data_IF_028883617165
#
_entry.id   IF_028883617165
#
_cell.length_a   1.000
_cell.length_b   1.000
_cell.length_c   1.000
_cell.angle_alpha   90.00
_cell.angle_beta   90.00
_cell.angle_gamma   90.00
#
_symmetry.space_group_name_H-M   'P 1'
#
loop_
_entity.id
_entity.type
_entity.pdbx_description
1 polymer ?
#
# COMPACT_ATOMS: atom_id res chain seq x y z
N UNK A 1 26.55 9.96 24.10
CA UNK A 1 25.69 8.71 22.71
C UNK A 1 24.63 9.09 23.21
N UNK A 2 23.88 9.30 21.92
CA UNK A 2 22.67 9.65 22.85
C UNK A 2 21.60 8.16 22.25
N UNK A 3 21.79 7.21 23.05
CA UNK A 3 20.70 6.30 22.81
C UNK A 3 19.16 5.89 22.43
N UNK A 4 18.65 7.58 22.58
CA UNK A 4 17.54 7.56 21.81
C UNK A 4 17.58 7.58 20.71
N UNK A 5 18.64 8.21 20.10
CA UNK A 5 18.67 8.44 18.50
C UNK A 5 18.73 6.76 17.58
N UNK A 6 19.73 5.72 18.32
CA UNK A 6 19.56 4.55 17.97
C UNK A 6 18.53 3.41 17.92
N UNK A 7 17.78 3.76 19.08
CA UNK A 7 16.56 3.01 19.05
C UNK A 7 15.45 3.59 18.43
N UNK A 8 15.64 4.71 18.32
CA UNK A 8 14.13 5.63 17.02
C UNK A 8 14.41 5.06 16.15
N UNK A 9 16.07 4.54 15.43
CA UNK A 9 16.12 4.39 14.07
C UNK A 9 15.76 2.87 13.81
N UNK A 10 16.43 2.56 14.76
CA UNK A 10 16.01 0.82 14.94
C UNK A 10 14.40 0.30 14.92
N UNK A 11 13.70 1.32 15.97
CA UNK A 11 11.96 0.80 15.35
C UNK A 11 12.03 2.03 13.65
N UNK A 12 12.41 2.81 13.30
CA UNK A 12 12.05 3.22 12.02
C UNK A 12 12.39 1.81 10.77
N UNK A 13 13.64 1.27 11.08
CA UNK A 13 13.64 0.10 10.32
C UNK A 13 13.02 -1.06 10.49
N UNK A 14 12.39 -1.59 11.66
CA UNK A 14 11.55 -2.46 11.58
C UNK A 14 10.11 -2.48 11.78
N UNK A 15 9.77 -1.30 11.36
CA UNK A 15 8.25 -0.98 10.81
C UNK A 15 8.17 -0.91 9.67
N UNK A 16 9.38 -1.50 8.98
CA UNK A 16 8.98 -0.98 7.21
C UNK A 16 8.41 -0.63 6.71
N UNK A 17 8.24 0.77 6.02
CA UNK A 17 7.40 1.17 5.84
C UNK A 17 6.21 0.34 4.67
N UNK A 18 4.92 0.65 5.62
CA UNK A 18 4.08 -0.16 4.71
C UNK A 18 3.40 0.57 3.45
N UNK A 19 3.92 0.27 2.05
CA UNK A 19 3.95 0.68 1.45
C UNK A 19 2.60 -0.17 0.09
N UNK A 20 1.61 0.48 0.59
CA UNK A 20 0.39 0.44 0.27
C UNK A 20 0.06 1.84 -0.59
N UNK A 21 -0.18 1.83 -1.85
CA UNK A 21 -1.05 3.07 -2.58
C UNK A 21 -2.44 2.63 -3.00
N UNK A 22 -3.53 3.76 -2.22
CA UNK A 22 -4.57 3.78 -3.26
C UNK A 22 -4.88 4.79 -4.02
N UNK A 23 -5.17 3.71 -5.06
CA UNK A 23 -5.11 4.02 -6.65
C UNK A 23 -6.13 3.17 -7.15
N UNK A 24 -6.72 3.69 -8.67
CA UNK A 24 -7.61 2.89 -9.36
C UNK A 24 -6.68 1.97 -10.45
N UNK A 25 -7.46 0.83 -10.12
CA UNK A 25 -6.82 -0.57 -10.33
C UNK A 25 -7.32 -0.10 -12.31
N UNK A 26 -5.97 -0.90 -13.03
CA UNK A 26 -5.84 -0.68 -14.46
C UNK A 26 -5.43 -1.78 -14.92
N UNK A 27 -6.15 -2.43 -16.30
CA UNK A 27 -5.55 -3.85 -16.84
C UNK A 27 -4.22 -3.53 -17.62
N UNK A 28 -3.77 -4.17 -18.28
CA UNK A 28 -2.35 -3.97 -19.22
C UNK A 28 -3.03 -2.12 -20.16
N UNK A 29 -1.83 -1.71 -20.56
CA UNK A 29 -1.85 -0.89 -21.20
C UNK A 29 -2.98 0.25 -20.79
N UNK A 30 -3.19 0.23 -19.20
CA UNK A 30 -3.46 1.76 -18.56
C UNK A 30 -5.39 1.77 -18.76
N UNK A 31 -6.41 0.39 -19.40
CA UNK A 31 -7.19 0.42 -19.24
C UNK A 31 -8.01 0.24 -17.67
N UNK A 32 -9.04 0.67 -17.84
CA UNK A 32 -9.87 0.67 -16.51
C UNK A 32 -10.54 -0.81 -16.13
N UNK A 33 -10.64 -1.19 -15.42
CA UNK A 33 -11.67 -2.43 -14.62
C UNK A 33 -13.17 -1.76 -14.72
N UNK A 34 -14.33 -2.17 -15.51
CA UNK A 34 -15.86 -1.78 -15.82
C UNK A 34 -15.93 -2.77 -14.22
N UNK A 35 -16.28 -2.14 -13.25
CA UNK A 35 -17.13 -2.53 -12.31
C UNK A 35 -18.27 -1.80 -12.48
N UNK A 36 -19.59 -2.88 -11.80
CA UNK A 36 -21.26 -2.28 -11.88
C UNK A 36 -21.23 -2.24 -10.72
N UNK A 37 -20.77 -3.43 -10.10
CA UNK A 37 -21.49 -4.07 -8.83
C UNK A 37 -19.89 -3.47 -7.75
N UNK A 38 -19.83 -3.13 -6.39
CA UNK A 38 -18.69 -2.65 -5.39
C UNK A 38 -18.34 -4.25 -4.93
N UNK A 39 -19.17 -5.23 -4.58
CA UNK A 39 -18.63 -6.47 -4.47
C UNK A 39 -17.54 -6.93 -5.57
N UNK A 40 -17.94 -6.69 -6.90
CA UNK A 40 -16.58 -7.55 -7.67
C UNK A 40 -15.46 -6.17 -7.56
N UNK A 41 -15.71 -4.96 -8.18
CA UNK A 41 -14.55 -4.50 -7.71
C UNK A 41 -13.99 -4.71 -6.44
N UNK A 42 -14.64 -5.13 -5.14
CA UNK A 42 -13.87 -5.31 -3.98
C UNK A 42 -13.34 -6.97 -4.26
N UNK A 43 -13.71 -7.47 -4.77
CA UNK A 43 -12.83 -9.05 -5.27
C UNK A 43 -11.80 -8.44 -6.08
N UNK A 44 -11.54 -7.59 -7.11
CA UNK A 44 -10.39 -7.38 -7.98
C UNK A 44 -9.27 -6.40 -7.31
N UNK A 45 -9.58 -6.02 -6.08
CA UNK A 45 -9.05 -5.21 -5.33
C UNK A 45 -8.26 -6.08 -4.09
N UNK A 46 -8.39 -7.42 -4.03
CA UNK A 46 -8.30 -8.51 -2.77
C UNK A 46 -6.65 -8.89 -2.86
#
# INVERSE_FOLDING_TARGET
MNYLVVISFALLLMTGAQSGRDAYIAQNYNCVYHCAREAYCNDLCK
#
